data_IF_703556522345
#
_entry.id   IF_703556522345
#
_cell.length_a   1.000
_cell.length_b   1.000
_cell.length_c   1.000
_cell.angle_alpha   90.00
_cell.angle_beta   90.00
_cell.angle_gamma   90.00
#
_symmetry.space_group_name_H-M   'P 1'
#
loop_
_entity.id
_entity.type
_entity.pdbx_description
1 polymer ?
#
# COMPACT_ATOMS: atom_id res chain seq x y z
N UNK A 1 -18.64 46.38 -16.48
CA UNK A 1 -18.19 45.89 -15.10
C UNK A 1 -17.71 44.56 -15.51
N UNK A 2 -18.65 43.50 -16.35
CA UNK A 2 -18.48 42.29 -16.55
C UNK A 2 -17.33 42.13 -17.57
N UNK A 3 -16.71 43.07 -18.41
CA UNK A 3 -15.65 42.57 -19.19
C UNK A 3 -14.62 43.31 -18.60
N UNK A 4 -13.81 43.89 -17.66
CA UNK A 4 -12.72 43.75 -17.19
C UNK A 4 -12.90 42.79 -16.54
N UNK A 5 -13.48 42.08 -15.77
CA UNK A 5 -13.41 40.59 -15.17
C UNK A 5 -12.71 39.47 -16.03
N UNK A 6 -13.35 39.54 -16.79
CA UNK A 6 -13.38 38.44 -17.99
C UNK A 6 -11.70 38.65 -18.03
N UNK A 7 -10.90 40.16 -18.99
CA UNK A 7 -9.66 40.11 -18.68
C UNK A 7 -8.92 39.80 -18.08
N UNK A 8 -8.84 40.41 -16.65
CA UNK A 8 -8.23 39.66 -15.36
C UNK A 8 -7.96 38.48 -15.44
N UNK A 9 -9.26 37.52 -15.12
CA UNK A 9 -9.23 35.85 -15.25
C UNK A 9 -8.57 35.28 -16.60
N UNK A 10 -8.40 36.17 -17.97
CA UNK A 10 -7.58 35.57 -18.65
C UNK A 10 -5.79 36.03 -18.53
N UNK A 11 -5.74 37.15 -18.03
CA UNK A 11 -4.27 37.28 -17.73
C UNK A 11 -3.67 36.28 -16.36
N UNK A 12 -4.70 36.23 -15.19
CA UNK A 12 -4.00 34.86 -14.01
C UNK A 12 -3.90 33.65 -15.13
N UNK A 13 -4.85 32.92 -15.96
CA UNK A 13 -4.83 31.53 -16.72
C UNK A 13 -3.50 31.89 -17.23
N UNK A 14 -3.38 32.51 -18.29
CA UNK A 14 -1.94 32.95 -19.32
C UNK A 14 -0.42 32.57 -18.40
N UNK A 15 -0.41 33.00 -17.28
CA UNK A 15 0.37 32.60 -16.07
C UNK A 15 0.34 31.41 -15.17
N UNK A 16 -0.42 30.08 -15.24
CA UNK A 16 -0.13 28.73 -15.10
C UNK A 16 0.63 28.39 -16.06
N UNK A 17 1.96 28.11 -15.71
CA UNK A 17 2.94 27.65 -15.86
C UNK A 17 2.23 25.85 -16.05
N UNK A 18 2.66 25.25 -17.02
CA UNK A 18 2.55 23.97 -16.76
C UNK A 18 3.25 22.97 -15.98
N UNK A 19 2.46 22.61 -14.70
CA UNK A 19 3.03 21.79 -13.62
C UNK A 19 2.96 20.56 -14.55
N UNK A 20 5.44 20.74 -14.62
CA UNK A 20 5.52 19.86 -15.27
C UNK A 20 5.24 18.27 -13.92
N UNK A 21 4.21 17.40 -14.38
CA UNK A 21 4.21 16.63 -13.77
C UNK A 21 4.86 15.28 -14.43
N UNK A 22 6.19 15.23 -13.73
CA UNK A 22 7.09 14.09 -14.26
C UNK A 22 6.49 13.00 -14.42
N UNK A 23 6.57 12.50 -15.68
CA UNK A 23 6.23 11.66 -16.19
C UNK A 23 6.81 9.99 -15.82
N UNK A 24 7.75 10.07 -14.57
CA UNK A 24 8.95 9.39 -14.75
C UNK A 24 8.18 8.60 -12.96
N UNK A 25 7.03 8.38 -12.61
CA UNK A 25 6.98 7.26 -10.95
C UNK A 25 5.71 6.69 -11.91
N UNK A 26 5.69 5.58 -12.26
CA UNK A 26 5.13 4.62 -11.74
C UNK A 26 5.43 3.48 -11.73
N UNK A 27 6.08 3.08 -10.34
CA UNK A 27 6.22 1.35 -10.22
C UNK A 27 5.26 0.91 -8.94
N UNK A 28 4.52 0.09 -10.20
CA UNK A 28 3.83 -0.67 -9.07
C UNK A 28 4.12 -2.17 -9.07
N UNK A 29 5.14 -2.47 -9.15
CA UNK A 29 6.22 -3.77 -9.10
C UNK A 29 5.90 -4.81 -10.12
N UNK A 30 6.94 -3.75 -11.34
CA UNK A 30 8.08 -4.47 -12.01
C UNK A 30 8.80 -3.70 -12.19
N UNK A 31 10.32 -4.15 -11.80
CA UNK A 31 11.75 -2.97 -11.50
C UNK A 31 11.60 -1.57 -10.43
N UNK A 32 10.72 -1.98 -9.82
CA UNK A 32 10.74 -1.52 -8.31
C UNK A 32 12.35 -1.46 -7.77
N UNK A 33 12.44 -0.99 -6.52
CA UNK A 33 13.04 -1.04 -5.56
C UNK A 33 12.78 -1.97 -3.83
N UNK A 34 14.07 -2.91 -3.74
CA UNK A 34 14.00 -3.31 -2.10
C UNK A 34 13.14 -2.34 -0.99
N UNK A 35 12.41 -2.62 -0.53
CA UNK A 35 11.76 -1.82 0.52
C UNK A 35 12.97 -1.78 1.97
N UNK A 36 12.87 -0.66 2.52
CA UNK A 36 13.99 -1.19 3.72
C UNK A 36 13.24 -1.83 4.81
N UNK A 37 13.76 -2.18 5.83
CA UNK A 37 12.80 -3.47 6.89
C UNK A 37 12.30 -1.85 7.57
N UNK A 38 10.82 -2.81 7.50
CA UNK A 38 9.64 -1.82 8.25
C UNK A 38 9.12 -0.81 7.70
N UNK A 39 9.92 -0.63 6.45
CA UNK A 39 9.06 0.96 5.51
C UNK A 39 7.83 1.27 5.24
N UNK A 40 7.23 -0.23 5.24
CA UNK A 40 5.58 -0.17 4.56
C UNK A 40 5.18 -0.76 5.91
N UNK A 41 4.74 -0.87 7.38
CA UNK A 41 4.69 -1.78 8.56
C UNK A 41 3.30 -2.01 8.69
N UNK A 42 2.67 -1.44 7.93
CA UNK A 42 0.81 -2.14 7.56
C UNK A 42 1.19 -3.20 6.21
N UNK A 43 1.69 -3.25 5.56
CA UNK A 43 1.95 -4.83 4.75
C UNK A 43 1.61 -6.25 4.90
N UNK A 44 0.74 -6.77 4.92
CA UNK A 44 1.25 -8.40 5.06
C UNK A 44 1.18 -9.48 3.82
N UNK A 45 1.52 -10.37 4.67
CA UNK A 45 1.51 -11.71 3.20
C UNK A 45 0.34 -12.74 3.74
N UNK A 46 -0.58 -12.87 3.06
CA UNK A 46 -1.03 -14.56 3.12
C UNK A 46 -0.41 -15.36 2.41
N UNK A 47 -0.82 -16.13 3.71
CA UNK A 47 0.47 -17.36 3.37
C UNK A 47 -0.84 -18.78 3.35
N UNK A 48 -0.56 -19.48 2.59
CA UNK A 48 -1.18 -21.06 2.28
C UNK A 48 -1.23 -21.72 3.22
N UNK A 49 -1.44 -22.94 3.42
CA UNK A 49 -0.96 -24.11 4.60
C UNK A 49 0.42 -24.36 4.36
N UNK A 50 0.99 -24.23 3.17
CA UNK A 50 2.13 -24.86 2.82
C UNK A 50 3.38 -23.58 3.38
N UNK A 51 3.27 -22.42 4.17
CA UNK A 51 3.96 -21.56 4.13
C UNK A 51 3.92 -20.74 2.77
N UNK A 52 3.63 -20.69 2.05
CA UNK A 52 3.81 -20.31 0.66
C UNK A 52 2.96 -18.65 0.77
N UNK A 53 3.57 -17.67 -0.08
CA UNK A 53 2.74 -16.22 0.08
C UNK A 53 1.88 -16.75 -1.28
N UNK A 54 0.95 -15.92 -1.20
CA UNK A 54 -0.23 -15.98 -1.97
C UNK A 54 -0.40 -14.55 -2.05
N UNK A 55 -0.92 -13.64 -1.56
CA UNK A 55 -1.52 -12.68 -1.55
C UNK A 55 -1.01 -11.13 -0.57
N UNK A 56 -1.40 -10.41 -1.14
CA UNK A 56 -1.05 -9.10 0.12
C UNK A 56 -2.48 -8.69 0.72
N UNK A 57 -1.75 -7.37 1.90
CA UNK A 57 -3.11 -7.02 2.26
C UNK A 57 -2.89 -5.94 3.45
N UNK A 58 -3.21 -5.60 4.28
CA UNK A 58 -2.83 -4.08 4.90
C UNK A 58 -3.54 -4.08 6.49
N UNK A 59 -3.03 -4.25 6.99
CA UNK A 59 -3.47 -4.11 8.89
C UNK A 59 -3.68 -2.55 8.85
N UNK A 60 -5.36 -2.53 9.34
CA UNK A 60 -6.31 -1.15 8.96
C UNK A 60 -6.51 -1.15 10.83
N UNK A 61 -6.10 -2.16 12.01
CA UNK A 61 -6.73 -2.12 12.66
C UNK A 61 -5.87 -3.29 13.53
N UNK A 62 -6.01 -3.64 14.81
CA UNK A 62 -5.16 -4.63 15.75
C UNK A 62 -5.02 -5.95 15.47
N UNK A 63 -6.63 -6.18 14.77
CA UNK A 63 -6.78 -7.50 14.48
C UNK A 63 -7.82 -7.75 13.10
N UNK A 64 -7.20 -6.47 12.40
CA UNK A 64 -7.99 -6.27 11.32
C UNK A 64 -6.75 -6.24 10.06
N UNK A 65 -7.13 -6.87 8.49
CA UNK A 65 -6.42 -6.53 7.58
C UNK A 65 -7.43 -6.61 6.98
N UNK A 66 -7.06 -5.63 5.79
CA UNK A 66 -8.36 -5.74 4.32
C UNK A 66 -7.03 -6.30 3.08
N UNK A 67 -8.15 -7.12 2.66
CA UNK A 67 -7.36 -7.59 1.63
C UNK A 67 -8.27 -7.36 0.60
N UNK A 68 -8.10 -8.26 -1.15
CA UNK A 68 -8.91 -8.71 -2.30
C UNK A 68 -9.58 -9.34 -2.06
N UNK A 69 -11.08 -9.36 -2.26
CA UNK A 69 -11.83 -10.81 -2.15
C UNK A 69 -11.63 -12.00 -2.88
N UNK A 70 -10.94 -11.68 -4.27
CA UNK A 70 -10.67 -12.74 -4.84
C UNK A 70 -9.37 -13.43 -4.13
N UNK A 71 -8.81 -13.10 -3.51
CA UNK A 71 -7.45 -13.38 -2.72
C UNK A 71 -8.22 -14.48 -1.40
N UNK A 72 -9.31 -14.70 -1.03
CA UNK A 72 -10.10 -15.18 -0.39
C UNK A 72 -11.24 -15.98 -0.11
N UNK A 73 -12.01 -15.85 -1.80
CA UNK A 73 -13.14 -16.33 -1.93
C UNK A 73 -13.09 -17.63 -2.59
N UNK A 74 -14.01 -18.61 -1.27
CA UNK A 74 -14.28 -19.61 -1.77
C UNK A 74 -13.23 -20.62 -0.62
N UNK A 75 -12.35 -20.19 0.44
CA UNK A 75 -11.69 -20.60 1.41
C UNK A 75 -11.91 -20.52 2.81
N UNK A 76 -12.13 -21.28 3.82
CA UNK A 76 -11.88 -21.12 4.96
C UNK A 76 -11.03 -19.96 5.62
N UNK A 77 -11.26 -19.54 6.89
CA UNK A 77 -10.65 -18.11 7.11
C UNK A 77 -9.43 -19.58 7.58
N UNK A 78 -9.56 -20.36 7.99
CA UNK A 78 -7.92 -21.34 8.99
C UNK A 78 -7.18 -21.67 7.73
N UNK A 79 -7.74 -21.61 6.36
CA UNK A 79 -6.85 -21.71 5.22
C UNK A 79 -5.06 -20.92 4.97
N UNK A 80 -5.51 -19.49 5.61
CA UNK A 80 -4.76 -18.27 5.39
C UNK A 80 -4.38 -18.23 7.12
N UNK A 81 -2.77 -17.84 6.87
CA UNK A 81 -1.43 -17.37 8.12
C UNK A 81 -1.44 -16.22 7.33
N UNK A 82 -1.75 -15.36 8.58
CA UNK A 82 -1.39 -13.71 8.17
C UNK A 82 0.15 -13.68 8.86
N UNK A 83 1.07 -13.49 7.82
CA UNK A 83 2.67 -12.88 8.19
C UNK A 83 2.64 -11.54 8.13
N UNK A 84 2.79 -10.79 8.79
CA UNK A 84 3.73 -9.35 9.08
C UNK A 84 4.98 -9.06 9.77
N UNK A 85 5.22 -7.68 9.67
CA UNK A 85 6.94 -7.30 10.40
C UNK A 85 8.21 -8.02 9.25
N UNK A 86 8.15 -8.09 8.36
CA UNK A 86 9.17 -8.70 7.65
C UNK A 86 8.87 -8.19 6.24
N UNK A 87 10.26 -8.27 5.78
CA UNK A 87 10.20 -8.29 4.20
C UNK A 87 10.78 -9.48 3.23
N UNK A 88 10.74 -10.55 4.06
CA UNK A 88 11.03 -11.67 3.22
C UNK A 88 10.17 -12.55 2.97
N UNK A 89 9.80 -13.28 2.18
CA UNK A 89 8.61 -14.33 1.67
C UNK A 89 9.28 -15.37 2.60
N UNK A 90 10.12 -16.21 2.21
CA UNK A 90 10.20 -17.40 2.95
C UNK A 90 11.03 -17.29 4.43
N UNK A 91 10.61 -16.06 5.51
CA UNK A 91 10.90 -16.13 6.42
C UNK A 91 9.79 -16.65 7.52
N UNK A 92 10.29 -18.34 8.13
CA UNK A 92 9.88 -19.15 8.33
C UNK A 92 9.10 -18.68 10.15
N UNK A 93 9.56 -17.38 10.80
CA UNK A 93 9.27 -16.73 11.81
C UNK A 93 7.80 -16.74 12.26
N UNK A 94 7.23 -17.30 13.01
CA UNK A 94 5.58 -17.50 13.74
C UNK A 94 5.09 -16.01 13.92
N UNK A 95 3.92 -15.42 13.49
CA UNK A 95 3.56 -14.32 13.76
C UNK A 95 4.01 -13.63 14.79
N UNK A 96 4.60 -13.03 15.35
CA UNK A 96 4.89 -12.01 16.55
C UNK A 96 4.12 -10.89 16.37
N UNK A 97 3.29 -10.67 18.30
CA UNK A 97 2.01 -10.38 17.62
C UNK A 97 2.54 -8.78 17.60
N UNK A 98 1.72 -7.84 17.29
CA UNK A 98 1.84 -6.66 17.18
C UNK A 98 1.97 -5.47 18.19
N UNK A 99 3.05 -6.40 19.21
CA UNK A 99 2.61 -5.44 20.54
C UNK A 99 3.85 -4.63 20.47
N UNK A 100 5.17 -4.35 18.95
CA UNK A 100 6.24 -3.46 19.56
C UNK A 100 6.52 -2.85 18.70
N UNK A 101 5.67 -2.67 17.49
CA UNK A 101 5.66 -1.60 16.18
C UNK A 101 4.93 -0.66 15.98
N UNK A 102 3.56 -1.21 15.92
CA UNK A 102 2.61 -0.57 16.03
C UNK A 102 1.66 0.12 16.62
N UNK A 103 2.54 0.45 18.06
CA UNK A 103 1.96 1.37 18.64
C UNK A 103 1.83 2.79 18.59
N UNK A 104 2.17 3.17 17.30
CA UNK A 104 2.27 4.38 16.89
C UNK A 104 1.51 4.65 15.41
N UNK A 105 0.88 3.77 14.77
CA UNK A 105 -0.29 3.78 13.90
C UNK A 105 -1.35 4.33 14.62
#
# INVERSE_FOLDING_TARGET
MKIIVTIFVCVTASMATPVNVDSNIDWRVVGGSTATPHQFPFIVSLRTPYDSHNCGGSIIAKNYVITAAHCVSGYAPSYYTVVAGTNQLNATTPFRPFKSWAQNL
#
